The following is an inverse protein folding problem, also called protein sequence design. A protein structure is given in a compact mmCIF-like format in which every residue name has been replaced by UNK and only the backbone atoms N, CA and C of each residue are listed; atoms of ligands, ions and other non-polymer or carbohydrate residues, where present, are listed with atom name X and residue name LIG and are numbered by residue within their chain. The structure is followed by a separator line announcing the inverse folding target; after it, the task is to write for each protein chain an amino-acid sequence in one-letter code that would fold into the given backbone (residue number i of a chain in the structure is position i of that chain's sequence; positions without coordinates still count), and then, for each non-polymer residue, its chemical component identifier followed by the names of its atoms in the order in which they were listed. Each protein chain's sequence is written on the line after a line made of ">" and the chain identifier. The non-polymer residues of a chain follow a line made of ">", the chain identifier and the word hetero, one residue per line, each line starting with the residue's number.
data_IF_910687955206
#
_entry.id   IF_910687955206
#
_cell.length_a   1.000
_cell.length_b   1.000
_cell.length_c   1.000
_cell.angle_alpha   90.00
_cell.angle_beta   90.00
_cell.angle_gamma   90.00
#
_symmetry.space_group_name_H-M   'P 1'
#
loop_
_entity.id
_entity.type
_entity.pdbx_description
1 polymer ?
#
# COMPACT_ATOMS: atom_id res chain seq x y z
N UNK A 1 11.91 -5.01 -1.02
CA UNK A 1 12.71 -4.40 -2.09
C UNK A 1 13.88 -3.74 -1.27
N UNK A 2 14.09 -3.21 0.04
CA UNK A 2 15.58 -2.73 0.42
C UNK A 2 16.75 -3.55 0.87
N UNK A 3 15.87 -4.62 0.98
CA UNK A 3 16.99 -5.49 1.47
C UNK A 3 16.06 -6.86 2.13
N UNK A 4 15.87 -8.03 0.94
CA UNK A 4 15.42 -9.83 1.08
C UNK A 4 16.43 -10.19 1.07
N UNK A 5 17.07 -10.28 1.67
CA UNK A 5 17.97 -11.28 2.58
C UNK A 5 17.28 -12.80 3.43
N UNK A 6 17.52 -13.65 3.53
CA UNK A 6 16.49 -14.30 4.10
C UNK A 6 16.83 -14.17 5.68
N UNK A 7 18.01 -13.88 5.73
CA UNK A 7 18.58 -13.77 8.00
C UNK A 7 18.30 -12.24 8.16
N UNK A 8 17.55 -11.82 7.41
CA UNK A 8 17.33 -10.27 7.47
C UNK A 8 15.69 -9.91 8.01
N UNK A 9 14.72 -11.16 6.45
CA UNK A 9 13.48 -10.98 6.73
C UNK A 9 12.90 -11.96 8.63
N UNK A 10 13.78 -12.81 8.47
CA UNK A 10 14.01 -13.88 10.03
C UNK A 10 13.99 -12.89 11.13
N UNK A 11 15.01 -12.06 11.02
CA UNK A 11 14.85 -11.24 12.10
C UNK A 11 13.85 -9.92 12.34
N UNK A 12 13.59 -10.06 11.20
CA UNK A 12 12.47 -8.88 11.36
C UNK A 12 10.67 -9.26 11.18
N UNK A 13 10.74 -10.86 10.67
CA UNK A 13 9.70 -11.27 11.13
C UNK A 13 9.74 -11.93 13.01
N UNK A 14 11.05 -12.49 13.50
CA UNK A 14 11.03 -12.29 14.72
C UNK A 14 10.77 -11.57 15.64
N UNK A 15 11.06 -10.03 15.09
CA UNK A 15 10.82 -8.58 15.81
C UNK A 15 9.31 -8.55 15.41
N UNK A 16 8.31 -9.43 14.88
CA UNK A 16 6.51 -8.84 14.45
C UNK A 16 6.14 -8.56 13.63
N UNK A 17 7.31 -7.80 13.06
CA UNK A 17 7.19 -6.71 11.52
C UNK A 17 6.26 -7.86 10.49
N UNK A 18 5.04 -7.22 9.82
CA UNK A 18 4.97 -7.35 8.63
C UNK A 18 5.46 -6.67 7.58
N UNK A 19 5.17 -6.96 6.17
CA UNK A 19 6.02 -7.19 4.76
C UNK A 19 5.44 -6.75 3.61
N UNK A 20 5.83 -5.54 3.26
CA UNK A 20 5.64 -5.55 2.07
C UNK A 20 6.38 -5.62 0.67
N UNK A 21 5.44 -6.64 -0.31
CA UNK A 21 6.18 -7.31 -1.28
C UNK A 21 5.90 -6.34 -2.91
N UNK A 22 6.69 -6.72 -4.00
CA UNK A 22 6.48 -6.35 -5.17
C UNK A 22 6.76 -6.68 -6.34
N UNK A 23 7.15 -8.76 -5.99
CA UNK A 23 7.14 -9.37 -6.62
C UNK A 23 6.73 -10.88 -6.02
N UNK A 24 5.86 -11.72 -6.82
CA UNK A 24 5.72 -13.17 -6.01
C UNK A 24 7.55 -13.74 -5.68
N UNK A 25 8.63 -13.15 -6.06
CA UNK A 25 9.87 -13.90 -5.95
C UNK A 25 10.08 -13.35 -4.04
N UNK A 26 9.70 -12.12 -4.39
CA UNK A 26 9.71 -11.57 -2.96
C UNK A 26 8.99 -12.18 -1.77
N UNK A 27 7.15 -12.44 -2.35
CA UNK A 27 6.56 -12.79 -1.23
C UNK A 27 7.00 -14.57 -1.01
N UNK A 28 7.56 -15.34 -1.95
CA UNK A 28 8.27 -16.42 -1.94
C UNK A 28 9.36 -16.15 -0.74
N UNK A 29 10.15 -15.57 -0.54
CA UNK A 29 11.49 -15.08 -0.10
C UNK A 29 10.72 -14.93 1.72
N UNK A 30 9.67 -14.38 1.67
CA UNK A 30 9.26 -13.93 2.74
C UNK A 30 8.59 -14.61 3.65
N UNK A 31 7.58 -15.75 2.73
CA UNK A 31 7.40 -17.12 3.29
C UNK A 31 8.44 -18.34 3.67
N UNK A 32 9.44 -17.77 2.70
CA UNK A 32 10.91 -18.76 2.94
C UNK A 32 11.36 -18.15 4.47
N UNK A 33 11.12 -17.12 5.24
CA UNK A 33 11.60 -16.45 6.59
C UNK A 33 10.33 -16.63 7.25
N UNK A 34 9.33 -17.68 6.76
CA UNK A 34 8.31 -18.30 8.04
C UNK A 34 7.50 -16.93 8.19
N UNK A 35 7.44 -15.86 7.70
CA UNK A 35 6.53 -15.26 8.16
C UNK A 35 5.10 -14.99 8.15
N UNK A 36 3.90 -14.79 8.28
CA UNK A 36 2.65 -14.75 8.32
C UNK A 36 2.22 -14.02 7.13
N UNK A 37 2.05 -14.80 5.86
CA UNK A 37 1.17 -14.52 4.89
C UNK A 37 0.49 -13.34 4.88
N UNK A 38 -0.68 -13.80 6.25
CA UNK A 38 -2.10 -12.78 6.21
C UNK A 38 -1.68 -11.36 6.25
N UNK A 39 -0.79 -11.46 6.78
CA UNK A 39 -0.02 -9.70 7.00
C UNK A 39 0.93 -9.42 5.95
N UNK A 40 1.20 -9.71 4.89
CA UNK A 40 1.89 -9.09 3.80
C UNK A 40 0.92 -8.42 2.61
N UNK A 41 1.43 -7.17 2.32
CA UNK A 41 0.64 -6.41 1.07
C UNK A 41 1.48 -6.67 0.11
N UNK A 42 0.90 -6.56 -1.27
CA UNK A 42 1.74 -6.81 -2.09
C UNK A 42 1.10 -5.67 -3.09
N UNK A 43 2.64 -4.70 -3.48
CA UNK A 43 2.37 -3.56 -4.05
C UNK A 43 3.18 -3.64 -5.56
N UNK A 44 2.90 -3.08 -6.47
CA UNK A 44 3.73 -3.03 -8.19
C UNK A 44 2.84 -3.21 -9.35
N UNK A 45 2.44 -2.04 -10.02
CA UNK A 45 2.10 -1.70 -10.98
C UNK A 45 1.84 -2.82 -12.06
N UNK A 46 2.70 -4.00 -11.91
CA UNK A 46 2.77 -5.05 -13.17
C UNK A 46 2.59 -6.57 -12.94
N UNK A 47 1.58 -6.84 -11.81
CA UNK A 47 1.07 -8.14 -11.35
C UNK A 47 0.84 -8.90 -12.39
N UNK A 48 1.44 -9.83 -12.50
CA UNK A 48 1.24 -10.72 -13.53
C UNK A 48 -0.07 -12.35 -12.65
N UNK A 49 -0.66 -13.00 -13.59
CA UNK A 49 -1.72 -14.07 -13.34
C UNK A 49 -1.38 -15.07 -12.16
N UNK A 50 0.08 -15.51 -12.45
CA UNK A 50 0.47 -16.35 -12.18
C UNK A 50 0.83 -15.57 -10.15
N UNK A 51 1.48 -14.48 -10.12
CA UNK A 51 1.82 -13.48 -9.05
C UNK A 51 -0.03 -13.33 -8.20
N UNK A 52 -0.86 -12.90 -8.73
CA UNK A 52 -2.03 -13.05 -8.27
C UNK A 52 -2.73 -13.94 -7.38
N UNK A 53 -2.46 -14.95 -8.22
CA UNK A 53 -2.67 -16.54 -8.00
C UNK A 53 -2.16 -16.96 -6.95
N UNK A 54 -1.10 -16.96 -7.06
CA UNK A 54 0.02 -17.08 -6.04
C UNK A 54 -0.35 -16.49 -4.54
N UNK A 55 -0.79 -15.62 -4.67
CA UNK A 55 -0.66 -14.51 -2.94
C UNK A 55 -2.19 -14.83 -2.83
N UNK A 56 -3.10 -15.04 -3.66
CA UNK A 56 -4.31 -15.70 -3.26
C UNK A 56 -4.24 -16.89 -2.74
N UNK A 57 -3.65 -17.98 -3.15
CA UNK A 57 -3.53 -19.35 -2.31
C UNK A 57 -2.45 -19.08 -0.89
N UNK A 58 -1.94 -18.11 -0.97
CA UNK A 58 -1.24 -17.43 0.37
C UNK A 58 -2.15 -16.84 1.48
N UNK A 59 -3.27 -16.53 0.95
CA UNK A 59 -4.09 -15.63 1.96
C UNK A 59 -3.23 -14.65 2.23
N UNK A 60 -2.81 -13.73 1.78
CA UNK A 60 -2.06 -12.54 1.63
C UNK A 60 -2.92 -11.31 2.29
N UNK A 61 -2.68 -10.23 2.77
CA UNK A 61 -3.22 -9.56 3.81
C UNK A 61 -4.13 -8.56 3.10
N UNK A 62 -3.82 -7.86 1.52
CA UNK A 62 -4.21 -7.29 0.87
C UNK A 62 -3.12 -6.93 -0.56
N UNK A 63 -3.95 -7.06 -1.93
CA UNK A 63 -3.11 -6.16 -3.06
C UNK A 63 -3.36 -4.82 -2.77
N UNK A 64 -2.15 -4.07 -2.78
CA UNK A 64 -2.28 -2.75 -3.52
C UNK A 64 -2.02 -2.71 -5.10
N UNK A 65 -3.46 -1.86 -5.30
CA UNK A 65 -3.92 -1.99 -6.60
C UNK A 65 -3.60 -0.50 -7.33
N UNK A 66 -3.22 -0.81 -8.70
CA UNK A 66 -2.49 0.52 -9.00
C UNK A 66 -3.84 1.11 -10.15
N UNK A 67 -4.41 0.01 -10.84
CA UNK A 67 -5.04 0.29 -12.36
C UNK A 67 -6.35 -0.47 -12.07
N UNK A 68 -7.32 0.13 -12.74
CA UNK A 68 -8.27 -1.02 -12.73
C UNK A 68 -8.11 -1.83 -13.97
N UNK A 69 -7.31 -1.80 -14.73
CA UNK A 69 -6.83 -3.33 -15.50
C UNK A 69 -6.49 -4.92 -14.34
N UNK A 70 -5.79 -4.00 -13.29
CA UNK A 70 -5.00 -4.95 -12.36
C UNK A 70 -6.25 -5.24 -11.77
N UNK A 71 -7.28 -4.56 -11.39
CA UNK A 71 -8.12 -5.10 -10.40
C UNK A 71 -9.27 -5.90 -10.97
N UNK A 72 -9.36 -5.87 -12.30
CA UNK A 72 -10.43 -6.68 -13.70
C UNK A 72 -9.37 -7.76 -13.64
N UNK A 73 -8.01 -8.21 -13.66
CA UNK A 73 -7.26 -9.45 -13.69
C UNK A 73 -7.78 -9.72 -12.20
N UNK A 74 -7.32 -9.33 -10.69
CA UNK A 74 -7.42 -9.95 -9.64
C UNK A 74 -9.13 -10.35 -9.31
N UNK A 75 -10.34 -9.79 -9.88
CA UNK A 75 -11.18 -10.18 -10.00
C UNK A 75 -11.51 -11.30 -10.58
N UNK A 76 -11.23 -11.41 -11.77
CA UNK A 76 -11.46 -12.76 -12.73
C UNK A 76 -10.22 -14.15 -12.30
N UNK A 77 -9.94 -13.68 -11.81
CA UNK A 77 -8.49 -14.82 -11.04
C UNK A 77 -9.11 -15.28 -9.42
N UNK A 78 -9.68 -14.30 -8.89
CA UNK A 78 -10.64 -14.67 -7.80
C UNK A 78 -11.59 -15.65 -7.70
N UNK A 79 -12.74 -14.89 -8.92
CA UNK A 79 -13.62 -15.65 -9.03
C UNK A 79 -13.48 -16.97 -9.70
N UNK A 80 -12.42 -17.32 -10.99
CA UNK A 80 -11.71 -19.05 -10.82
C UNK A 80 -11.32 -19.55 -9.99
N UNK A 81 -10.98 -18.71 -8.60
CA UNK A 81 -10.81 -19.75 -7.57
C UNK A 81 -11.57 -20.01 -6.53
N UNK A 82 -12.96 -19.81 -6.99
CA UNK A 82 -13.80 -19.43 -5.70
C UNK A 82 -13.41 -18.53 -4.37
N UNK A 83 -12.87 -17.91 -5.16
CA UNK A 83 -12.07 -16.62 -3.70
C UNK A 83 -12.76 -15.17 -3.88
N UNK A 84 -12.75 -14.53 -2.74
CA UNK A 84 -13.01 -13.14 -2.66
C UNK A 84 -11.38 -12.46 -2.21
N UNK A 85 -10.88 -11.91 -3.04
CA UNK A 85 -9.95 -10.69 -3.29
C UNK A 85 -9.21 -9.81 -1.81
N UNK A 86 -8.82 -9.43 -1.06
CA UNK A 86 -8.70 -8.51 -0.48
C UNK A 86 -7.76 -7.39 -1.37
N UNK A 87 -8.14 -6.13 -1.63
CA UNK A 87 -8.06 -5.16 -2.07
C UNK A 87 -7.64 -4.04 -1.48
N UNK A 88 -6.66 -2.93 -1.49
CA UNK A 88 -6.69 -1.47 -1.14
C UNK A 88 -6.10 -0.73 -2.54
N UNK A 89 -7.12 0.35 -3.13
CA UNK A 89 -6.28 0.84 -3.96
C UNK A 89 -5.98 2.00 -3.44
N UNK A 90 -4.66 2.05 -4.75
CA UNK A 90 -3.60 3.17 -4.82
C UNK A 90 -3.93 4.58 -4.82
N UNK A 91 -4.09 5.32 -4.33
CA UNK A 91 -4.06 6.76 -4.16
C UNK A 91 -2.87 7.75 -4.26
N UNK A 92 -3.50 8.42 -5.34
CA UNK A 92 -3.05 9.90 -5.52
C UNK A 92 -3.09 11.15 -4.98
N UNK A 93 -2.50 11.30 -3.57
CA UNK A 93 -3.15 12.39 -2.96
C UNK A 93 -2.69 13.53 -3.36
N UNK A 94 -2.11 14.24 -4.03
CA UNK A 94 -2.02 15.50 -5.04
C UNK A 94 -1.33 16.43 -4.09
N UNK A 95 0.00 15.71 -3.37
CA UNK A 95 0.50 16.33 -2.39
C UNK A 95 1.85 16.55 -2.82
N UNK A 96 2.41 17.38 -2.74
CA UNK A 96 4.02 18.01 -3.17
C UNK A 96 4.73 17.63 -2.20
N UNK A 97 5.64 16.53 -2.32
CA UNK A 97 6.56 15.96 -1.42
C UNK A 97 7.48 16.69 -1.71
N UNK A 98 7.66 17.58 -2.55
CA UNK A 98 9.29 18.58 -2.20
C UNK A 98 10.63 17.63 -2.48
N UNK A 99 10.42 16.64 -3.19
CA UNK A 99 11.53 16.04 -3.30
C UNK A 99 12.18 16.39 -4.32
N UNK A 100 13.83 15.78 -5.15
CA UNK A 100 14.26 16.29 -5.80
C UNK A 100 13.92 16.09 -6.96
N UNK A 101 13.94 16.73 -8.35
CA UNK A 101 13.43 16.74 -9.55
C UNK A 101 13.06 15.28 -10.45
N UNK A 102 13.80 14.30 -9.82
CA UNK A 102 14.13 12.82 -10.30
C UNK A 102 12.88 11.71 -9.58
N UNK A 103 12.48 12.03 -7.98
CA UNK A 103 12.03 11.29 -7.29
C UNK A 103 10.34 11.14 -6.75
N UNK A 104 9.72 12.56 -7.42
CA UNK A 104 8.53 13.42 -6.97
C UNK A 104 7.61 12.53 -7.66
N UNK A 105 7.00 11.71 -6.93
CA UNK A 105 5.93 10.80 -7.36
C UNK A 105 4.33 11.13 -7.33
N UNK A 106 4.39 12.54 -6.72
CA UNK A 106 3.28 12.67 -6.26
C UNK A 106 2.08 14.14 -7.20
N UNK A 107 2.98 14.42 -8.08
CA UNK A 107 2.39 15.41 -8.97
C UNK A 107 1.54 14.48 -10.39
N UNK A 108 0.63 15.32 -10.59
CA UNK A 108 -0.26 14.93 -11.99
C UNK A 108 0.60 14.40 -13.36
N UNK A 109 0.56 13.41 -13.88
CA UNK A 109 1.50 12.88 -14.66
C UNK A 109 2.07 11.51 -14.03
N UNK A 110 2.44 11.00 -13.15
CA UNK A 110 3.00 9.91 -12.62
C UNK A 110 2.42 8.57 -12.84
N UNK A 111 3.27 7.68 -13.27
CA UNK A 111 2.21 5.98 -13.70
C UNK A 111 1.41 5.30 -12.52
N UNK A 112 1.97 5.89 -10.98
CA UNK A 112 1.66 5.30 -10.37
C UNK A 112 0.04 5.76 -9.28
N UNK A 113 -0.58 5.15 -8.82
CA UNK A 113 -1.71 4.94 -8.41
C UNK A 113 -2.50 6.18 -9.26
N UNK A 114 -3.96 5.70 -8.79
CA UNK A 114 -5.39 7.00 -9.21
C UNK A 114 -5.44 8.39 -8.90
N UNK A 115 -6.21 9.21 -9.64
CA UNK A 115 -6.53 10.17 -8.64
C UNK A 115 -7.81 9.80 -8.10
N UNK A 116 -8.35 10.61 -7.17
CA UNK A 116 -9.41 10.93 -6.25
C UNK A 116 -10.81 10.20 -7.07
N UNK A 117 -10.93 11.05 -8.10
CA UNK A 117 -12.15 10.28 -9.21
C UNK A 117 -11.79 9.29 -9.62
N UNK A 118 -11.07 8.91 -10.11
CA UNK A 118 -10.76 6.97 -10.83
C UNK A 118 -10.83 6.25 -9.26
N UNK A 119 -10.15 6.46 -8.37
CA UNK A 119 -10.63 6.11 -7.01
C UNK A 119 -11.75 5.72 -6.19
N UNK A 120 -12.43 6.44 -6.50
CA UNK A 120 -14.31 6.44 -6.28
C UNK A 120 -15.22 5.78 -6.98
N UNK A 121 -14.35 5.69 -8.38
CA UNK A 121 -15.13 5.39 -9.39
C UNK A 121 -14.97 3.42 -9.37
N UNK A 122 -13.54 3.23 -9.01
CA UNK A 122 -13.02 1.94 -8.92
C UNK A 122 -13.70 1.27 -7.47
N UNK A 123 -13.42 2.08 -6.59
CA UNK A 123 -14.10 1.78 -5.30
C UNK A 123 -15.28 1.55 -5.11
N UNK A 124 -16.67 2.41 -5.85
CA UNK A 124 -17.75 1.52 -6.60
C UNK A 124 -18.00 0.19 -7.15
N UNK A 125 -16.94 0.12 -8.28
CA UNK A 125 -17.07 -1.45 -8.47
C UNK A 125 -16.55 -2.27 -7.43
N UNK A 126 -15.63 -1.91 -6.81
CA UNK A 126 -15.81 -2.91 -5.62
C UNK A 126 -16.72 -3.25 -4.93
N UNK A 127 -17.85 -2.62 -4.64
CA UNK A 127 -18.89 -2.55 -3.99
C UNK A 127 -20.22 -3.74 -4.58
N UNK A 128 -19.56 -3.82 -5.84
CA UNK A 128 -20.76 -4.61 -6.90
C UNK A 128 -20.13 -5.55 -7.27
N UNK A 129 -18.98 -6.35 -7.11
CA UNK A 129 -17.97 -6.87 -7.23
C UNK A 129 -18.20 -8.38 -5.94
N UNK A 130 -18.96 -9.38 -6.40
CA UNK A 130 -18.66 -10.31 -5.51
C UNK A 130 -17.36 -11.18 -4.79
N UNK A 131 -16.15 -11.09 -5.77
CA UNK A 131 -14.85 -11.71 -5.98
C UNK A 131 -13.62 -10.44 -5.72
N UNK A 132 -14.10 -9.15 -4.90
CA UNK A 132 -13.45 -8.12 -4.19
C UNK A 132 -14.13 -7.36 -3.25
N UNK A 133 -13.44 -7.40 -2.09
CA UNK A 133 -12.97 -6.99 -1.05
C UNK A 133 -11.70 -5.79 -0.71
N UNK A 134 -12.79 -4.30 -0.61
CA UNK A 134 -12.14 -3.12 -0.55
C UNK A 134 -11.78 -2.79 1.15
N UNK A 135 -10.61 -3.50 1.52
CA UNK A 135 -9.66 -3.32 2.69
C UNK A 135 -9.03 -2.22 2.86
N UNK A 136 -9.12 -1.15 2.48
CA UNK A 136 -7.63 -0.10 2.45
C UNK A 136 -7.86 0.44 1.23
N UNK A 137 -6.83 2.18 1.50
CA UNK A 137 -6.44 2.47 0.47
C UNK A 137 -4.81 2.57 1.07
N UNK A 138 -4.28 2.61 -0.33
CA UNK A 138 -2.61 3.05 -0.28
C UNK A 138 -2.28 4.32 -1.10
N UNK A 139 -1.30 4.70 -0.20
CA UNK A 139 -0.29 5.90 -0.83
C UNK A 139 0.97 6.18 -0.47
N UNK A 140 1.74 6.51 -1.25
CA UNK A 140 2.87 6.45 -1.59
C UNK A 140 3.46 7.58 -1.91
N UNK A 141 4.28 8.78 -1.00
CA UNK A 141 4.46 9.86 -1.75
C UNK A 141 5.23 10.30 -2.29
N UNK A 142 6.98 9.43 -2.33
CA UNK A 142 7.87 8.87 -3.11
C UNK A 142 9.12 8.99 -1.80
N UNK A 143 10.37 9.12 -2.28
CA UNK A 143 11.48 8.12 -1.39
C UNK A 143 12.45 8.99 -2.11
N UNK A 144 13.76 9.93 -1.61
CA UNK A 144 13.52 10.02 0.27
C UNK A 144 12.08 11.42 0.20
N UNK A 145 12.09 11.41 1.43
CA UNK A 145 10.96 12.64 2.45
C UNK A 145 11.68 12.70 3.06
N UNK A 146 12.46 13.96 3.90
CA UNK A 146 13.18 14.70 4.66
C UNK A 146 12.51 15.05 5.87
N UNK A 147 11.18 15.71 5.25
CA UNK A 147 10.24 16.66 6.53
C UNK A 147 8.65 15.62 6.36
N UNK A 148 8.57 15.74 7.46
CA UNK A 148 7.26 15.18 8.27
C UNK A 148 6.24 16.11 7.79
N UNK A 149 5.45 17.03 7.34
CA UNK A 149 4.64 17.97 6.75
C UNK A 149 3.84 17.32 5.88
N UNK A 150 4.78 16.23 4.41
CA UNK A 150 3.93 16.04 3.45
C UNK A 150 2.71 14.37 3.88
N UNK A 151 3.68 14.22 5.00
CA UNK A 151 2.94 12.84 5.48
C UNK A 151 1.26 13.12 6.66
N UNK A 152 2.12 14.01 7.35
CA UNK A 152 0.45 14.90 7.81
C UNK A 152 -0.49 15.07 7.11
N UNK A 153 -0.23 15.35 5.86
CA UNK A 153 -1.30 16.16 4.59
C UNK A 153 -1.64 14.73 4.30
N UNK A 154 -1.49 13.64 4.05
CA UNK A 154 -1.23 13.01 3.40
C UNK A 154 -2.28 11.54 4.57
N UNK A 155 -1.85 11.78 5.96
CA UNK A 155 -2.76 10.99 6.86
C UNK A 155 -3.95 11.69 7.11
N UNK A 156 -4.25 13.28 6.82
CA UNK A 156 -5.52 13.96 6.90
C UNK A 156 -6.47 13.49 5.72
N UNK A 157 -6.11 13.73 4.46
CA UNK A 157 -6.87 12.93 3.29
C UNK A 157 -7.06 11.91 2.92
N UNK A 158 -5.99 10.28 3.99
CA UNK A 158 -6.51 9.32 4.01
C UNK A 158 -7.78 8.81 4.63
N UNK A 159 -8.00 10.00 6.25
CA UNK A 159 -9.25 9.75 6.67
C UNK A 159 -10.48 9.98 6.37
N UNK A 160 -10.13 11.51 5.26
CA UNK A 160 -11.36 11.76 4.54
C UNK A 160 -11.71 10.97 3.35
N UNK A 161 -10.69 10.47 2.72
CA UNK A 161 -11.07 9.04 1.86
C UNK A 161 -11.64 7.93 2.83
N UNK A 162 -10.92 7.25 3.61
CA UNK A 162 -11.57 6.08 4.43
C UNK A 162 -13.39 6.61 4.90
N UNK A 163 -13.42 7.87 5.55
CA UNK A 163 -14.36 8.10 6.10
C UNK A 163 -15.30 8.01 4.98
N UNK A 164 -15.06 8.51 4.01
CA UNK A 164 -16.27 8.69 2.63
C UNK A 164 -16.41 7.05 1.97
N UNK A 165 -15.80 6.69 2.02
CA UNK A 165 -15.56 5.02 1.53
C UNK A 165 -16.14 4.15 2.53
N UNK A 166 -16.56 4.35 3.77
CA UNK A 166 -17.40 3.30 4.94
C UNK A 166 -18.65 4.00 4.98
N UNK A 167 -18.68 5.32 4.68
CA UNK A 167 -20.14 6.14 4.48
C UNK A 167 -21.05 5.47 3.16
N UNK A 168 -19.84 5.12 2.17
CA UNK A 168 -20.69 4.35 0.90
C UNK A 168 -20.72 2.64 1.19
N UNK A 169 -20.26 2.16 2.40
CA UNK A 169 -20.77 0.90 2.91
C UNK A 169 -19.90 0.24 2.73
N UNK A 170 -18.29 0.32 2.61
CA UNK A 170 -17.43 -0.73 2.62
C UNK A 170 -16.47 -0.72 3.84
N UNK A 171 -15.93 -1.72 4.14
CA UNK A 171 -15.15 -2.17 5.50
C UNK A 171 -13.62 -2.09 5.45
N UNK A 172 -13.34 -0.38 5.06
CA UNK A 172 -12.35 -0.09 4.59
C UNK A 172 -11.62 0.09 6.47
N UNK A 173 -10.59 -0.95 6.79
CA UNK A 173 -10.16 -0.92 8.41
C UNK A 173 -8.68 -0.67 7.81
N UNK A 174 -7.75 -0.29 6.78
CA UNK A 174 -6.39 0.44 6.45
C UNK A 174 -5.89 1.17 5.80
N UNK A 175 -5.30 1.71 6.71
CA UNK A 175 -4.59 3.04 5.90
C UNK A 175 -2.99 3.06 5.71
N UNK A 176 -2.41 2.50 4.72
CA UNK A 176 -1.38 2.44 4.21
C UNK A 176 -0.91 3.23 3.44
N UNK A 177 -0.29 4.35 4.74
CA UNK A 177 1.05 5.53 4.08
C UNK A 177 2.29 5.02 3.11
N UNK A 178 2.67 3.60 2.93
CA UNK A 178 3.74 3.47 2.53
C UNK A 178 5.30 3.83 3.35
N UNK A 179 6.32 3.56 2.41
CA UNK A 179 7.44 3.86 2.82
C UNK A 179 7.54 5.39 2.37
N UNK A 180 9.51 5.49 2.68
CA UNK A 180 9.85 6.83 2.23
C UNK A 180 10.20 8.06 2.52
N UNK A 181 9.95 7.94 3.83
CA UNK A 181 10.62 8.85 5.08
C UNK A 181 11.84 8.81 5.02
N UNK A 182 12.79 9.60 5.07
CA UNK A 182 14.39 9.31 4.96
C UNK A 182 14.70 9.53 6.20
N UNK A 183 15.87 8.95 5.70
CA UNK A 183 17.41 8.77 7.51
C UNK A 183 18.28 9.91 7.05
N UNK A 184 18.91 10.38 8.32
CA UNK A 184 19.98 10.93 7.97
C UNK A 184 21.42 10.61 7.35
N UNK A 185 22.06 10.53 6.30
CA UNK A 185 23.18 9.91 5.99
C UNK A 185 24.17 10.66 7.17
N UNK A 186 23.79 12.06 6.87
CA UNK A 186 24.75 12.80 7.53
C UNK A 186 24.71 13.89 8.78
N UNK A 187 23.61 13.33 9.25
CA UNK A 187 23.57 13.29 10.68
C UNK A 187 22.31 14.70 11.44
N UNK A 188 21.72 15.67 10.15
CA UNK A 188 20.66 16.42 10.56
C UNK A 188 19.87 16.69 9.01
N UNK A 189 19.80 15.44 8.20
CA UNK A 189 19.25 15.51 7.13
C UNK A 189 17.42 15.44 7.48
N UNK A 190 17.60 14.73 8.20
CA UNK A 190 15.67 13.79 8.61
C UNK A 190 15.50 13.74 10.01
N UNK A 191 14.35 14.19 10.07
CA UNK A 191 14.22 14.00 12.36
C UNK A 191 13.72 12.31 12.08
N UNK A 192 13.72 12.03 13.51
CA UNK A 192 13.56 10.50 13.85
C UNK A 192 12.65 10.03 13.18
N UNK A 193 12.03 8.98 13.22
CA UNK A 193 10.84 8.16 13.10
C UNK A 193 9.55 8.40 14.38
N UNK A 194 9.83 8.64 15.09
CA UNK A 194 9.26 8.94 16.38
C UNK A 194 8.71 10.71 15.83
N UNK A 195 9.18 11.69 15.01
CA UNK A 195 8.75 12.69 14.49
C UNK A 195 7.28 12.39 13.92
N UNK A 196 7.67 11.53 13.06
CA UNK A 196 7.26 10.79 11.27
C UNK A 196 5.84 10.79 12.10
N UNK A 197 5.44 9.51 13.70
CA UNK A 197 4.67 8.92 14.10
C UNK A 197 3.74 10.20 14.76
N UNK A 198 4.14 11.21 15.23
CA UNK A 198 3.49 12.22 16.37
C UNK A 198 2.66 12.77 14.76
N UNK A 199 3.02 12.74 13.46
CA UNK A 199 1.91 13.64 12.85
C UNK A 199 1.14 13.20 12.27
N UNK A 200 1.21 11.64 12.26
CA UNK A 200 -0.10 10.41 11.69
C UNK A 200 -0.87 9.83 12.88
N UNK A 201 -0.28 9.82 13.98
CA UNK A 201 -1.33 9.42 14.71
C UNK A 201 -2.49 10.02 15.31
N UNK A 202 -2.38 11.31 15.38
CA UNK A 202 -3.80 11.98 15.47
C UNK A 202 -4.89 11.46 14.25
N UNK A 203 -4.31 11.07 13.10
CA UNK A 203 -5.64 10.70 11.88
C UNK A 203 -5.95 8.76 12.21
N UNK A 204 -5.37 8.22 12.84
CA UNK A 204 -5.21 6.92 12.58
C UNK A 204 -5.30 6.60 14.31
N UNK A 205 -6.66 6.47 14.46
CA UNK A 205 -7.70 6.38 15.77
C UNK A 205 -8.11 5.27 15.50
N UNK A 206 -8.42 4.04 16.24
CA UNK A 206 -9.10 2.37 16.14
C UNK A 206 -10.24 2.81 15.56
#
# INVERSE_FOLDING_TARGET
>A
KANSNLSILKLLNRAGCSFDVVSGGELYRVQHAGADTTRVVFAGVGKTDAEIRQALEQNILMFNVESEAELDAISRIAASMNRVAPVALRLNPDIDAKTHAKTTTGKKGNKFGMDIERHNQLANKVLHDANLELRGIHMHLGSPILTTDPYEAAAKKALEVVTELRARGHQTNWVNLGGGFGLSYRGDEAPPASEYAKVILPYIKE
#
